data_IF_606834169375
#
_entry.id   IF_606834169375
#
_cell.length_a   1.000
_cell.length_b   1.000
_cell.length_c   1.000
_cell.angle_alpha   90.00
_cell.angle_beta   90.00
_cell.angle_gamma   90.00
#
_symmetry.space_group_name_H-M   'P 1'
#
loop_
_entity.id
_entity.type
_entity.pdbx_description
1 polymer ?
#
# COMPACT_ATOMS: atom_id res chain seq x y z
N UNK A 1 -32.00 29.05 -5.12
CA UNK A 1 -31.59 28.09 -4.50
C UNK A 1 -31.13 28.37 -3.45
N UNK A 2 -31.12 28.28 -1.88
CA UNK A 2 -29.82 28.51 -0.67
C UNK A 2 -28.73 27.45 -1.03
N UNK A 3 -27.36 28.03 0.08
CA UNK A 3 -26.76 27.46 -0.09
C UNK A 3 -27.04 25.94 0.07
N UNK A 4 -27.58 25.37 1.27
CA UNK A 4 -27.52 24.17 1.83
C UNK A 4 -28.04 23.34 0.62
N UNK A 5 -29.47 23.70 -0.04
CA UNK A 5 -29.89 23.00 -1.03
C UNK A 5 -28.99 22.78 -2.01
N UNK A 6 -28.20 23.69 -2.35
CA UNK A 6 -27.25 23.46 -3.35
C UNK A 6 -26.62 22.22 -3.26
N UNK A 7 -25.56 22.72 -2.05
CA UNK A 7 -24.56 21.63 -1.75
C UNK A 7 -25.42 20.11 -1.21
N UNK A 8 -26.76 19.71 -1.18
CA UNK A 8 -26.97 18.66 -1.05
C UNK A 8 -26.92 18.27 -2.27
N UNK A 9 -27.96 18.74 -3.56
CA UNK A 9 -27.84 18.68 -4.53
C UNK A 9 -26.65 17.95 -5.18
N UNK A 10 -25.37 19.07 -5.08
CA UNK A 10 -24.37 18.08 -5.08
C UNK A 10 -23.10 17.18 -4.68
N UNK A 11 -23.78 16.87 -3.55
CA UNK A 11 -23.76 15.04 -2.91
C UNK A 11 -24.42 14.39 -3.60
N UNK A 12 -25.64 14.60 -3.97
CA UNK A 12 -26.65 13.45 -4.37
C UNK A 12 -26.13 13.36 -5.51
N UNK A 13 -25.48 13.91 -6.64
CA UNK A 13 -25.04 13.68 -7.60
C UNK A 13 -23.64 12.88 -7.68
N UNK A 14 -23.03 13.48 -6.63
CA UNK A 14 -21.75 12.63 -6.33
C UNK A 14 -21.88 11.36 -5.99
N UNK A 15 -23.26 10.87 -5.38
CA UNK A 15 -23.51 9.36 -4.91
C UNK A 15 -24.32 8.98 -5.78
N UNK A 16 -24.89 9.28 -6.81
CA UNK A 16 -25.03 8.74 -8.36
C UNK A 16 -23.77 7.81 -9.11
N UNK A 17 -22.96 9.19 -9.03
CA UNK A 17 -21.84 9.33 -10.10
C UNK A 17 -20.65 7.73 -9.28
N UNK A 18 -20.71 7.88 -8.12
CA UNK A 18 -19.96 6.92 -7.44
C UNK A 18 -20.41 5.11 -7.74
N UNK A 19 -21.97 5.31 -7.81
CA UNK A 19 -22.87 4.10 -8.15
C UNK A 19 -22.82 3.79 -9.48
N UNK A 20 -22.57 4.21 -9.85
CA UNK A 20 -22.43 4.22 -11.58
C UNK A 20 -21.24 3.51 -12.15
N UNK A 21 -19.58 4.03 -10.87
CA UNK A 21 -18.88 3.82 -11.74
C UNK A 21 -17.94 4.87 -12.50
N UNK A 22 -17.31 4.87 -13.37
CA UNK A 22 -16.71 5.79 -14.06
C UNK A 22 -17.12 4.91 -15.43
N UNK A 23 -17.22 6.79 -16.52
CA UNK A 23 -18.15 5.59 -17.75
C UNK A 23 -16.25 5.15 -18.38
N UNK A 24 -17.49 3.58 -18.47
CA UNK A 24 -15.97 2.91 -19.28
C UNK A 24 -15.87 3.15 -20.69
N UNK A 25 -14.22 3.53 -21.01
CA UNK A 25 -13.62 4.08 -22.32
C UNK A 25 -14.23 2.77 -23.04
N UNK A 26 -14.74 2.45 -24.14
CA UNK A 26 -15.07 1.82 -25.01
C UNK A 26 -13.34 1.18 -25.88
N UNK A 27 -13.53 -0.10 -25.69
CA UNK A 27 -11.88 -0.67 -26.96
C UNK A 27 -10.87 -0.61 -25.97
N UNK A 28 -10.28 -0.11 -24.51
CA UNK A 28 -9.03 -1.11 -24.37
C UNK A 28 -9.16 -1.43 -22.94
N UNK A 29 -8.17 -2.45 -24.01
CA UNK A 29 -7.32 -3.62 -23.22
C UNK A 29 -8.26 -4.88 -22.41
N UNK A 30 -7.79 -6.31 -22.11
CA UNK A 30 -8.21 -6.81 -21.27
C UNK A 30 -8.37 -6.11 -19.77
N UNK A 31 -9.41 -6.50 -19.23
CA UNK A 31 -9.27 -6.28 -17.78
C UNK A 31 -9.52 -7.32 -17.13
N UNK A 32 -9.21 -7.62 -15.89
CA UNK A 32 -8.58 -9.01 -15.12
C UNK A 32 -9.97 -9.26 -14.45
N UNK A 33 -10.48 -10.67 -14.75
CA UNK A 33 -11.46 -11.01 -14.44
C UNK A 33 -12.09 -10.56 -12.99
N UNK A 34 -11.26 -11.01 -11.82
CA UNK A 34 -11.02 -10.63 -10.49
C UNK A 34 -9.75 -10.04 -10.08
N UNK A 35 -9.76 -9.09 -9.13
CA UNK A 35 -9.31 -8.38 -8.08
C UNK A 35 -9.82 -8.79 -6.74
N UNK A 36 -8.48 -8.94 -5.65
CA UNK A 36 -8.41 -8.77 -4.45
C UNK A 36 -7.78 -7.42 -4.14
N UNK A 37 -8.62 -7.00 -2.49
CA UNK A 37 -7.70 -6.20 -1.66
C UNK A 37 -8.01 -6.33 -0.76
N UNK A 38 -7.02 -5.65 0.57
CA UNK A 38 -6.76 -5.52 1.85
C UNK A 38 -7.76 -3.90 1.91
N UNK A 39 -8.08 -3.89 2.76
CA UNK A 39 -8.63 -2.74 3.65
C UNK A 39 -8.07 -2.48 4.95
N UNK A 40 -7.66 -1.27 5.78
CA UNK A 40 -7.63 -0.75 6.95
C UNK A 40 -8.55 0.15 7.20
N UNK A 41 -9.08 -0.41 8.16
CA UNK A 41 -10.29 0.77 8.74
C UNK A 41 -9.12 1.76 10.12
N UNK A 42 -9.23 2.90 9.96
CA UNK A 42 -8.99 3.54 11.05
C UNK A 42 -9.34 4.09 11.82
N UNK A 43 -9.07 4.45 13.07
CA UNK A 43 -9.68 3.92 14.28
C UNK A 43 -10.51 3.40 14.88
N UNK A 44 -10.68 1.90 14.26
CA UNK A 44 -11.26 1.12 14.30
C UNK A 44 -10.66 0.28 15.80
N UNK A 45 -11.35 -0.24 16.48
CA UNK A 45 -11.13 -1.44 17.20
C UNK A 45 -9.97 -2.11 16.48
N UNK A 46 -9.12 -3.20 17.02
CA UNK A 46 -8.14 -4.01 15.99
C UNK A 46 -8.99 -5.10 15.69
N UNK A 47 -10.04 -5.63 16.30
CA UNK A 47 -11.05 -6.75 15.18
C UNK A 47 -11.94 -6.64 14.47
N UNK A 48 -12.25 -5.36 14.33
CA UNK A 48 -12.59 -4.45 13.27
C UNK A 48 -11.95 -3.82 12.31
N UNK A 49 -10.74 -4.08 12.17
CA UNK A 49 -9.42 -3.32 11.82
C UNK A 49 -9.07 -3.02 10.13
N UNK A 50 -9.96 -4.42 9.38
CA UNK A 50 -9.93 -4.43 8.22
C UNK A 50 -10.27 -5.69 7.81
N UNK A 51 -10.36 -6.26 6.16
CA UNK A 51 -10.70 -7.59 5.72
C UNK A 51 -10.09 -7.39 4.32
N UNK A 52 -10.08 -8.77 4.00
CA UNK A 52 -9.91 -9.26 2.29
C UNK A 52 -10.77 -9.03 1.57
N UNK A 53 -11.05 -8.93 0.67
CA UNK A 53 -12.17 -8.86 -0.56
C UNK A 53 -11.67 -9.07 -1.96
N UNK A 54 -12.98 -9.86 -2.01
CA UNK A 54 -12.84 -10.72 -3.66
C UNK A 54 -13.46 -9.85 -4.12
N UNK A 55 -13.35 -8.93 -5.77
CA UNK A 55 -14.10 -8.50 -6.12
C UNK A 55 -13.96 -9.11 -7.89
N UNK A 56 -15.19 -9.41 -8.20
CA UNK A 56 -15.64 -9.80 -9.78
C UNK A 56 -15.29 -8.28 -10.56
N UNK A 57 -14.19 -7.66 -11.46
CA UNK A 57 -14.32 -6.33 -11.33
C UNK A 57 -15.09 -6.21 -12.75
N UNK A 58 -15.51 -6.69 -13.45
CA UNK A 58 -16.65 -6.72 -14.49
C UNK A 58 -17.89 -6.69 -14.33
N UNK A 59 -18.56 -7.35 -13.24
CA UNK A 59 -19.66 -6.84 -12.74
C UNK A 59 -19.79 -5.95 -11.58
N UNK A 60 -18.63 -5.43 -10.61
CA UNK A 60 -18.34 -4.96 -9.63
C UNK A 60 -19.33 -5.50 -8.49
N UNK A 61 -19.19 -6.77 -8.61
CA UNK A 61 -19.74 -7.56 -7.50
C UNK A 61 -18.78 -8.33 -6.24
N UNK A 62 -18.67 -7.84 -5.14
CA UNK A 62 -18.13 -8.72 -4.06
C UNK A 62 -18.78 -10.17 -4.25
N UNK A 63 -17.70 -10.97 -4.41
CA UNK A 63 -17.62 -12.72 -4.66
C UNK A 63 -17.15 -13.37 -3.17
N UNK A 64 -15.90 -13.07 -2.49
CA UNK A 64 -16.03 -13.33 -1.46
C UNK A 64 -15.06 -12.19 -0.40
N UNK A 65 -15.61 -12.18 1.38
CA UNK A 65 -14.89 -11.49 2.13
C UNK A 65 -14.33 -12.22 3.54
N UNK A 66 -13.13 -12.08 3.85
CA UNK A 66 -12.53 -12.59 5.57
C UNK A 66 -11.95 -11.51 6.46
N UNK A 67 -12.39 -11.61 7.11
CA UNK A 67 -11.74 -10.47 8.21
C UNK A 67 -10.46 -10.75 8.54
N UNK A 68 -9.56 -9.70 8.61
CA UNK A 68 -8.21 -9.69 9.09
C UNK A 68 -8.15 -9.59 10.66
N UNK A 69 -7.72 -10.54 11.92
CA UNK A 69 -7.79 -10.62 12.59
C UNK A 69 -6.54 -10.16 13.25
N UNK A 70 -5.94 -9.91 14.41
CA UNK A 70 -4.74 -10.20 14.81
C UNK A 70 -4.32 -11.69 15.30
N UNK A 71 -2.79 -12.53 15.54
CA UNK A 71 -3.28 -13.61 15.88
C UNK A 71 -2.25 -13.70 17.55
N UNK A 72 -2.44 -12.65 18.01
CA UNK A 72 -1.63 -12.49 18.83
C UNK A 72 -2.27 -11.79 20.38
N UNK A 73 -2.75 -11.91 21.31
CA UNK A 73 -3.02 -11.05 21.86
C UNK A 73 -2.90 -9.43 22.25
N UNK A 74 -1.58 -9.63 22.34
CA UNK A 74 -0.46 -8.32 22.69
C UNK A 74 -0.48 -7.35 21.41
N UNK A 75 -1.40 -7.83 20.43
CA UNK A 75 -1.76 -7.24 19.20
C UNK A 75 -3.43 -6.25 19.19
N UNK A 76 -3.80 -7.08 19.67
CA UNK A 76 -5.21 -6.98 19.89
C UNK A 76 -5.15 -5.67 20.77
N UNK A 77 -4.84 -5.20 21.72
CA UNK A 77 -4.41 -3.97 22.55
C UNK A 77 -3.58 -2.52 21.63
N UNK A 78 -3.21 -3.44 21.02
CA UNK A 78 -2.70 -1.74 20.06
C UNK A 78 -3.47 -0.48 20.07
N UNK A 79 -2.74 0.74 20.92
CA UNK A 79 -3.26 2.16 21.26
C UNK A 79 -3.10 3.06 20.33
N UNK A 80 -2.85 2.44 19.11
CA UNK A 80 -2.26 3.24 17.92
C UNK A 80 -3.39 3.22 16.72
N UNK A 81 -4.27 4.66 17.22
CA UNK A 81 -5.71 4.45 16.15
C UNK A 81 -5.01 4.91 14.86
N UNK A 82 -4.08 4.95 14.18
CA UNK A 82 -3.68 4.71 12.81
C UNK A 82 -3.62 3.05 12.25
N UNK A 83 -3.79 2.00 13.13
CA UNK A 83 -4.31 0.88 12.76
C UNK A 83 -2.75 0.27 12.31
N UNK A 84 -2.00 0.65 12.70
CA UNK A 84 0.00 -0.42 12.84
C UNK A 84 -0.62 -1.47 12.82
N UNK A 85 -1.45 -2.39 13.46
CA UNK A 85 -2.29 -3.90 13.73
C UNK A 85 -3.54 -3.89 12.98
N UNK A 86 -3.85 -3.05 12.82
CA UNK A 86 -5.14 -3.39 11.68
C UNK A 86 -4.73 -3.73 10.50
N UNK A 87 -5.77 -4.84 10.30
CA UNK A 87 -6.18 -4.96 8.90
C UNK A 87 -5.01 -5.44 7.90
N UNK A 88 -5.26 -5.45 6.29
CA UNK A 88 -4.35 -6.02 5.54
C UNK A 88 -3.24 -4.96 4.98
N UNK A 89 -2.72 -4.94 4.88
CA UNK A 89 -1.31 -4.26 4.27
C UNK A 89 -0.96 -4.94 1.99
N UNK A 90 0.58 -5.24 2.24
CA UNK A 90 0.64 -5.54 1.24
C UNK A 90 -0.01 -7.13 0.86
N UNK A 91 -0.61 -7.56 -0.35
CA UNK A 91 -1.17 -8.40 -0.74
C UNK A 91 -0.49 -8.85 -1.97
N UNK A 92 -0.25 -10.46 -2.57
CA UNK A 92 0.00 -11.01 -3.58
C UNK A 92 -0.97 -12.10 -3.94
N UNK A 93 -1.07 -12.13 -5.73
CA UNK A 93 -1.99 -13.70 -6.26
C UNK A 93 -1.01 -14.60 -6.46
N UNK A 94 -0.12 -15.38 -6.07
CA UNK A 94 1.11 -16.64 -6.05
C UNK A 94 0.22 -18.08 -6.21
N UNK A 95 0.80 -18.71 -7.44
CA UNK A 95 0.14 -19.97 -7.40
C UNK A 95 -1.18 -20.78 -6.94
N UNK A 96 -2.07 -19.92 -7.04
CA UNK A 96 -3.59 -20.10 -6.74
C UNK A 96 -4.38 -19.44 -5.37
N UNK A 97 -3.09 -18.84 -4.56
CA UNK A 97 -3.42 -18.74 -2.99
C UNK A 97 -3.13 -16.91 -3.22
N UNK A 98 -3.81 -16.45 -2.34
CA UNK A 98 -3.75 -15.10 -1.94
C UNK A 98 -2.55 -14.91 -0.68
N UNK A 99 -1.75 -14.41 -1.10
CA UNK A 99 -1.00 -13.71 0.34
C UNK A 99 -1.13 -12.71 0.77
N UNK A 100 -1.20 -12.39 2.47
CA UNK A 100 -1.52 -11.17 2.93
C UNK A 100 -1.18 -10.65 4.37
N UNK A 101 -0.68 -9.61 4.01
CA UNK A 101 0.20 -9.46 5.48
C UNK A 101 -0.44 -8.69 6.25
N UNK A 102 -0.22 -8.89 7.26
CA UNK A 102 -0.92 -8.22 8.44
C UNK A 102 0.19 -7.62 9.57
N UNK A 103 0.00 -7.27 10.54
CA UNK A 103 1.03 -6.83 11.44
C UNK A 103 2.80 -7.58 11.94
N UNK A 104 2.48 -8.40 12.00
CA UNK A 104 3.74 -10.08 12.16
C UNK A 104 3.53 -11.23 11.36
N UNK A 105 2.35 -10.92 10.64
CA UNK A 105 1.87 -12.82 9.91
C UNK A 105 2.00 -12.41 8.37
N UNK A 106 1.96 -13.30 7.89
CA UNK A 106 2.03 -13.59 6.18
C UNK A 106 0.46 -14.47 6.91
N UNK A 107 -0.49 -14.18 5.78
CA UNK A 107 -1.77 -15.03 5.82
C UNK A 107 -1.80 -15.87 4.52
N UNK A 108 -1.95 -17.27 4.54
CA UNK A 108 -2.63 -17.74 3.05
C UNK A 108 -3.87 -18.31 3.16
N UNK A 109 -4.46 -17.62 1.58
CA UNK A 109 -5.69 -17.89 1.42
C UNK A 109 -6.19 -18.65 0.10
N UNK A 110 -6.97 -19.26 -0.23
CA UNK A 110 -7.78 -19.63 -1.31
C UNK A 110 -8.29 -18.52 -2.42
N UNK A 111 -8.43 -19.03 -3.31
CA UNK A 111 -9.23 -18.13 -4.06
C UNK A 111 -10.77 -17.47 -3.63
N UNK A 112 -11.17 -18.37 -2.36
CA UNK A 112 -12.18 -17.95 -2.38
C UNK A 112 -12.70 -17.74 -0.62
N UNK A 113 -10.66 -16.94 -0.13
CA UNK A 113 -10.72 -16.62 1.21
C UNK A 113 -10.65 -17.75 2.28
N UNK A 114 -10.74 -18.88 2.14
CA UNK A 114 -10.77 -20.20 3.06
C UNK A 114 -9.24 -19.86 3.47
N UNK A 115 -8.96 -19.64 4.64
CA UNK A 115 -7.65 -19.66 5.31
C UNK A 115 -7.01 -21.19 4.96
N UNK A 116 -5.62 -20.85 4.33
CA UNK A 116 -5.22 -22.32 4.11
C UNK A 116 -4.06 -22.66 5.08
N UNK A 117 -2.93 -21.17 5.63
CA UNK A 117 -2.30 -21.38 6.36
C UNK A 117 -1.58 -19.84 6.85
N UNK A 118 -0.31 -19.53 7.68
CA UNK A 118 0.01 -19.09 8.10
C UNK A 118 1.63 -19.22 7.89
N UNK A 119 2.31 -17.98 7.75
CA UNK A 119 4.18 -17.80 8.13
C UNK A 119 4.06 -16.38 8.79
N UNK A 120 4.69 -16.67 9.98
CA UNK A 120 5.41 -15.47 11.07
C UNK A 120 6.05 -16.04 11.56
N UNK A 121 7.31 -15.13 11.89
CA UNK A 121 8.87 -15.22 12.59
C UNK A 121 9.33 -14.30 13.08
N UNK A 122 10.43 -14.25 13.43
CA UNK A 122 10.97 -13.09 14.54
C UNK A 122 11.55 -11.74 13.95
N UNK A 123 11.41 -12.05 12.38
CA UNK A 123 12.06 -10.66 11.91
C UNK A 123 10.75 -10.30 11.03
N UNK A 124 9.53 -11.37 11.29
CA UNK A 124 8.29 -10.08 10.91
C UNK A 124 7.33 -9.13 11.35
N UNK A 125 8.24 -7.67 11.55
CA UNK A 125 7.87 -6.98 12.63
C UNK A 125 7.47 -5.77 11.85
N UNK A 126 6.02 -5.13 11.77
CA UNK A 126 5.33 -4.12 11.50
C UNK A 126 5.46 -4.43 9.74
N UNK A 127 4.75 -5.63 9.25
CA UNK A 127 4.81 -5.82 8.01
C UNK A 127 4.05 -5.09 6.99
N UNK A 128 4.42 -4.41 5.87
CA UNK A 128 3.70 -3.48 4.90
C UNK A 128 3.66 -3.95 3.56
N UNK A 129 4.79 -4.25 2.66
CA UNK A 129 4.79 -4.94 1.42
C UNK A 129 5.22 -6.24 1.19
N UNK A 130 4.83 -6.63 0.24
CA UNK A 130 5.42 -8.36 0.29
C UNK A 130 5.55 -8.20 -1.36
N UNK A 131 6.68 -9.07 -1.91
CA UNK A 131 6.48 -9.32 -2.88
C UNK A 131 7.43 -10.87 -3.23
N UNK A 132 6.15 -11.78 -4.16
CA UNK A 132 6.72 -13.02 -4.54
C UNK A 132 7.53 -12.99 -5.93
N UNK A 133 8.72 -14.35 -6.05
CA UNK A 133 9.09 -14.42 -6.52
C UNK A 133 8.92 -16.02 -7.91
N UNK A 134 8.99 -16.11 -8.72
CA UNK A 134 9.19 -17.42 -9.56
C UNK A 134 9.96 -18.40 -9.03
N UNK A 135 10.72 -18.67 -8.07
CA UNK A 135 11.36 -19.46 -7.11
C UNK A 135 10.40 -19.72 -6.26
N UNK A 136 9.50 -19.26 -5.99
CA UNK A 136 8.12 -20.02 -4.87
C UNK A 136 8.57 -19.00 -3.57
N UNK A 137 9.64 -18.17 -3.60
CA UNK A 137 9.63 -17.67 -2.40
C UNK A 137 9.11 -16.03 -2.35
N UNK A 138 9.30 -15.56 -1.35
CA UNK A 138 8.35 -14.38 -0.36
C UNK A 138 9.31 -13.44 -0.09
N UNK A 139 9.84 -11.98 -0.40
CA UNK A 139 10.02 -11.01 -0.17
C UNK A 139 9.03 -9.97 0.92
N UNK A 140 9.59 -9.81 2.17
CA UNK A 140 8.15 -9.14 3.13
C UNK A 140 9.55 -7.39 3.55
N UNK A 141 8.57 -6.50 3.29
CA UNK A 141 9.36 -5.16 4.24
C UNK A 141 8.68 -5.78 5.59
N UNK A 142 9.99 -5.51 6.45
CA UNK A 142 10.01 -6.08 8.13
C UNK A 142 10.16 -4.25 8.17
N UNK A 143 8.92 -3.27 8.51
CA UNK A 143 9.08 -1.37 8.24
C UNK A 143 9.82 -1.51 9.76
N UNK A 144 9.42 -1.90 10.70
CA UNK A 144 9.99 -1.59 12.20
C UNK A 144 11.40 -2.18 12.64
N UNK A 145 11.96 -2.49 11.65
CA UNK A 145 12.79 -3.23 11.79
C UNK A 145 13.79 -2.73 11.04
N UNK A 146 13.47 -1.89 9.25
CA UNK A 146 14.37 -1.94 8.12
C UNK A 146 15.04 -2.85 7.52
N UNK A 147 14.36 -4.19 7.65
CA UNK A 147 15.11 -5.24 6.71
C UNK A 147 14.05 -5.78 6.02
N UNK A 148 14.30 -5.79 4.49
CA UNK A 148 13.86 -6.83 3.64
C UNK A 148 14.13 -8.44 3.79
N UNK A 149 12.79 -9.40 4.46
CA UNK A 149 13.01 -10.61 4.52
C UNK A 149 12.77 -11.41 3.85
N UNK A 150 13.61 -12.43 2.68
CA UNK A 150 12.74 -13.45 1.87
C UNK A 150 12.63 -14.86 2.98
N UNK A 151 11.34 -14.98 2.29
CA UNK A 151 10.88 -16.76 3.22
C UNK A 151 10.80 -17.65 2.17
N UNK A 152 10.85 -19.13 2.36
CA UNK A 152 10.50 -19.73 0.70
C UNK A 152 8.98 -19.94 1.65
N UNK A 153 7.86 -20.14 1.02
CA UNK A 153 6.72 -20.62 0.94
C UNK A 153 6.18 -21.57 1.01
N UNK A 154 7.09 -22.92 0.74
CA UNK A 154 7.04 -24.17 0.72
C UNK A 154 6.93 -24.98 2.11
N UNK A 155 8.26 -24.16 2.60
CA UNK A 155 8.72 -24.61 4.17
C UNK A 155 8.64 -23.51 5.36
N UNK A 156 8.36 -22.21 4.93
CA UNK A 156 8.20 -21.55 5.94
C UNK A 156 9.49 -20.99 6.31
N UNK A 157 11.10 -21.34 5.89
CA UNK A 157 11.93 -21.25 5.94
C UNK A 157 12.71 -19.55 5.66
N UNK A 158 13.38 -18.80 6.78
CA UNK A 158 13.96 -18.23 6.20
C UNK A 158 15.21 -18.39 5.25
N UNK A 159 15.33 -17.93 4.27
CA UNK A 159 16.00 -17.78 3.12
C UNK A 159 17.34 -17.05 3.30
N UNK A 160 17.34 -15.49 3.33
CA UNK A 160 18.04 -14.30 3.65
C UNK A 160 17.29 -13.07 4.30
N UNK A 161 18.20 -12.55 4.77
CA UNK A 161 17.38 -11.06 5.05
C UNK A 161 18.76 -9.91 4.42
N UNK A 162 17.91 -8.25 4.15
CA UNK A 162 18.66 -7.90 3.75
C UNK A 162 18.29 -6.38 5.04
N UNK A 163 19.48 -5.79 5.05
CA UNK A 163 20.39 -4.85 6.13
C UNK A 163 20.55 -3.98 5.56
N UNK A 164 19.77 -2.89 5.32
CA UNK A 164 20.59 -1.06 4.32
C UNK A 164 20.96 -0.58 5.75
N UNK A 165 20.41 -0.32 6.89
CA UNK A 165 21.19 0.28 7.90
C UNK A 165 22.33 -0.24 8.62
N UNK A 166 22.62 -1.69 7.85
CA UNK A 166 23.97 -2.30 8.53
C UNK A 166 25.10 -1.70 6.71
N UNK A 167 24.64 -1.47 5.69
CA UNK A 167 25.34 -1.31 4.58
C UNK A 167 25.90 0.05 4.55
N UNK A 168 27.43 -0.17 4.82
CA UNK A 168 28.49 1.23 5.16
C UNK A 168 28.28 2.17 3.53
N UNK A 169 27.82 2.01 2.24
CA UNK A 169 27.40 3.35 1.52
C UNK A 169 26.42 3.78 2.03
N UNK A 170 25.00 3.27 1.99
CA UNK A 170 23.71 3.59 2.91
C UNK A 170 23.81 4.56 3.99
N UNK A 171 24.88 4.24 5.02
CA UNK A 171 25.31 4.51 6.56
C UNK A 171 25.99 5.60 5.78
N UNK A 172 26.52 6.47 4.66
CA UNK A 172 27.20 7.52 4.58
C UNK A 172 26.49 7.87 3.75
N UNK A 173 25.34 7.54 3.29
CA UNK A 173 25.16 8.28 2.02
C UNK A 173 23.23 9.37 2.49
N UNK A 174 23.23 7.98 3.71
CA UNK A 174 21.45 8.57 4.23
C UNK A 174 21.48 8.77 5.18
N UNK A 175 22.63 8.38 6.03
CA UNK A 175 23.04 8.94 7.40
C UNK A 175 22.57 8.06 8.56
N UNK A 176 22.51 6.44 8.24
CA UNK A 176 22.06 5.86 8.98
C UNK A 176 23.07 5.13 10.25
N UNK A 177 21.85 4.63 11.10
CA UNK A 177 22.95 4.18 12.12
C UNK A 177 22.10 2.74 12.20
N UNK A 178 23.38 1.73 12.58
CA UNK A 178 23.18 0.25 12.83
C UNK A 178 21.73 -0.13 13.70
N UNK A 179 20.93 -0.79 13.83
CA UNK A 179 19.42 -0.89 14.87
C UNK A 179 20.09 -1.77 15.71
N UNK A 180 20.57 -1.65 16.93
CA UNK A 180 20.85 -2.54 17.81
C UNK A 180 19.50 -3.33 18.09
N UNK A 181 19.69 -4.65 17.70
CA UNK A 181 18.67 -5.64 17.28
C UNK A 181 19.44 -7.13 17.22
N UNK A 182 18.71 -8.30 18.07
CA UNK A 182 19.14 -9.80 18.71
C UNK A 182 18.36 -10.06 17.09
N UNK A 183 18.77 -10.69 16.35
CA UNK A 183 18.64 -10.90 15.01
C UNK A 183 17.81 -12.41 14.86
N UNK A 184 18.94 -13.14 16.05
CA UNK A 184 18.14 -14.12 16.70
C UNK A 184 16.88 -14.77 17.48
N UNK A 185 16.48 -13.45 18.00
CA UNK A 185 15.36 -13.27 19.23
C UNK A 185 14.12 -13.33 18.14
N UNK A 186 13.05 -13.29 19.31
CA UNK A 186 11.76 -12.73 18.37
C UNK A 186 11.14 -11.60 18.62
N UNK A 187 11.21 -10.30 17.62
CA UNK A 187 11.47 -9.59 18.06
C UNK A 187 9.57 -8.83 17.16
N UNK A 188 8.62 -9.98 16.80
CA UNK A 188 7.48 -9.57 16.53
C UNK A 188 6.77 -8.47 17.22
N UNK A 189 6.65 -8.40 18.62
CA UNK A 189 6.41 -7.60 19.51
C UNK A 189 6.81 -6.20 20.07
N UNK A 190 8.44 -6.36 19.84
CA UNK A 190 8.92 -5.32 20.14
C UNK A 190 8.94 -4.08 20.14
N UNK A 191 8.19 -3.67 18.64
CA UNK A 191 7.88 -2.30 18.34
C UNK A 191 7.35 -2.14 17.99
N UNK A 192 6.00 -2.49 18.71
CA UNK A 192 4.19 -2.05 19.12
C UNK A 192 4.25 -1.13 20.18
N UNK A 193 3.44 -0.20 19.71
CA UNK A 193 3.03 1.39 20.26
C UNK A 193 3.56 2.37 19.29
N UNK A 194 2.89 3.29 19.95
CA UNK A 194 3.28 4.64 19.27
C UNK A 194 4.64 5.25 19.04
N UNK A 195 5.38 5.03 19.34
CA UNK A 195 6.52 5.61 19.69
C UNK A 195 8.14 4.27 18.58
N UNK A 196 7.72 3.62 18.47
CA UNK A 196 8.21 2.26 17.43
C UNK A 196 9.15 2.84 16.61
N UNK A 197 9.05 3.73 16.13
CA UNK A 197 9.87 4.19 14.98
C UNK A 197 10.21 5.59 15.52
N UNK A 198 10.82 6.13 16.38
CA UNK A 198 10.82 7.76 16.42
C UNK A 198 12.53 7.97 16.54
N UNK A 199 13.34 6.44 15.50
CA UNK A 199 15.02 6.72 15.51
C UNK A 199 15.06 7.26 14.49
N UNK A 200 15.73 8.75 14.22
CA UNK A 200 15.87 9.65 13.23
C UNK A 200 16.88 8.84 12.24
N UNK A 201 17.59 7.79 12.07
CA UNK A 201 17.94 6.82 11.09
C UNK A 201 17.40 5.99 10.62
N UNK A 202 15.50 5.61 10.98
CA UNK A 202 14.99 4.92 10.38
C UNK A 202 14.36 5.09 9.00
N UNK A 203 14.54 3.78 8.15
CA UNK A 203 14.64 4.09 6.78
C UNK A 203 12.75 3.98 7.01
N UNK A 204 12.09 3.94 7.68
CA UNK A 204 10.48 3.22 7.08
C UNK A 204 10.50 2.51 5.83
N UNK A 205 11.11 1.27 5.70
CA UNK A 205 10.88 0.64 4.33
C UNK A 205 9.37 -0.05 4.45
N UNK A 206 8.92 0.76 3.00
CA UNK A 206 7.66 0.72 3.03
C UNK A 206 7.59 -0.76 2.38
N UNK A 207 7.88 -0.45 1.27
CA UNK A 207 7.86 -1.25 0.08
C UNK A 207 9.03 -2.63 -0.42
N UNK A 208 8.60 -3.42 -1.13
CA UNK A 208 9.76 -4.16 -1.47
C UNK A 208 9.96 -4.79 -2.72
N UNK A 209 10.37 -4.58 -3.54
CA UNK A 209 10.17 -5.31 -5.13
C UNK A 209 11.24 -6.04 -5.52
N UNK A 210 11.15 -7.05 -6.23
CA UNK A 210 12.04 -7.88 -7.24
C UNK A 210 12.28 -7.68 -8.15
N UNK A 211 13.49 -7.35 -9.39
CA UNK A 211 13.61 -7.08 -10.77
C UNK A 211 14.99 -7.30 -11.38
N UNK A 212 15.32 -8.12 -11.84
CA UNK A 212 16.77 -8.48 -12.44
C UNK A 212 17.08 -9.56 -11.39
N UNK A 213 16.93 -10.37 -10.34
CA UNK A 213 17.58 -10.84 -9.14
C UNK A 213 17.96 -9.55 -8.44
N UNK A 214 17.64 -8.14 -8.36
CA UNK A 214 17.96 -7.69 -6.85
C UNK A 214 16.93 -7.13 -6.38
N UNK A 215 17.18 -6.77 -5.29
CA UNK A 215 15.88 -6.37 -4.62
C UNK A 215 15.88 -5.00 -4.25
N UNK A 216 14.75 -4.28 -4.51
CA UNK A 216 14.91 -2.89 -4.61
C UNK A 216 13.94 -2.61 -2.91
N UNK A 217 13.95 -1.57 -2.70
CA UNK A 217 13.48 -0.83 -1.44
C UNK A 217 12.98 0.69 -1.55
N UNK A 218 11.99 0.61 -0.73
CA UNK A 218 11.22 1.99 -1.19
C UNK A 218 11.21 2.53 0.47
N UNK A 219 12.60 3.30 0.82
CA UNK A 219 12.75 4.09 1.93
C UNK A 219 11.94 5.54 1.91
N UNK A 220 11.16 5.28 2.42
CA UNK A 220 9.89 6.48 2.98
C UNK A 220 10.56 7.56 3.75
N UNK A 221 11.39 7.73 5.00
CA UNK A 221 11.91 8.77 5.84
C UNK A 221 12.88 9.24 4.97
N UNK A 222 13.69 8.55 4.12
CA UNK A 222 14.56 9.45 3.27
C UNK A 222 14.33 9.66 1.71
N UNK A 223 12.89 9.67 1.58
CA UNK A 223 12.70 9.93 0.06
C UNK A 223 13.35 9.07 -0.97
N UNK A 224 13.49 7.76 -1.08
CA UNK A 224 15.03 7.09 -1.80
C UNK A 224 14.21 6.19 -2.00
N UNK A 225 14.55 5.59 -3.02
CA UNK A 225 14.60 3.83 -3.34
C UNK A 225 15.91 3.58 -3.86
N UNK A 226 16.29 2.50 -3.13
CA UNK A 226 17.41 1.64 -2.56
C UNK A 226 17.17 0.49 -3.69
N UNK A 227 18.40 0.08 -4.05
CA UNK A 227 18.69 -1.06 -4.42
C UNK A 227 19.33 -1.80 -3.02
N UNK A 228 18.86 -2.96 -2.93
CA UNK A 228 18.76 -3.28 -1.64
C UNK A 228 19.87 -4.13 -1.16
N UNK A 229 20.26 -4.94 -2.66
CA UNK A 229 21.11 -5.73 -2.67
C UNK A 229 22.69 -5.60 -3.20
N UNK A 230 22.84 -4.30 -4.02
CA UNK A 230 24.12 -3.56 -4.02
C UNK A 230 24.48 -2.68 -2.70
N UNK A 231 23.49 -2.41 -2.00
CA UNK A 231 23.59 -0.77 -1.32
C UNK A 231 23.62 0.27 -1.88
N UNK A 232 22.70 1.01 -2.55
CA UNK A 232 22.99 1.83 -3.42
C UNK A 232 21.64 2.51 -3.48
N UNK A 233 21.54 4.08 -3.49
CA UNK A 233 20.20 4.59 -3.66
C UNK A 233 20.63 4.97 -4.88
N UNK A 234 19.45 4.57 -5.92
CA UNK A 234 18.97 4.58 -6.83
C UNK A 234 18.03 5.80 -7.41
N UNK A 235 17.27 6.10 -6.91
CA UNK A 235 16.35 7.59 -7.10
C UNK A 235 16.14 8.33 -5.67
N UNK A 236 16.60 9.83 -5.25
CA UNK A 236 16.31 10.33 -4.62
C UNK A 236 14.73 11.97 -5.26
N UNK A 237 14.08 11.45 -4.52
CA UNK A 237 13.21 12.39 -5.29
C UNK A 237 11.71 13.10 -3.81
N UNK A 238 11.56 14.09 -3.70
CA UNK A 238 10.46 14.24 -2.70
C UNK A 238 9.47 13.69 -2.64
N UNK A 239 8.76 13.40 -3.96
CA UNK A 239 7.51 12.47 -3.98
C UNK A 239 7.97 11.06 -3.19
N UNK A 240 9.11 10.64 -3.20
CA UNK A 240 9.10 9.08 -2.46
C UNK A 240 8.45 9.69 -0.86
N UNK A 241 8.61 10.82 -0.36
CA UNK A 241 8.65 10.89 1.26
C UNK A 241 6.85 10.62 1.82
N UNK A 242 6.84 9.71 2.14
CA UNK A 242 5.04 9.06 2.22
C UNK A 242 5.02 8.45 1.11
N UNK A 243 5.67 7.75 0.46
CA UNK A 243 5.48 6.86 -0.73
C UNK A 243 5.03 5.55 -0.38
N UNK A 244 4.11 4.91 -0.69
CA UNK A 244 3.74 3.32 -0.78
C UNK A 244 3.42 2.68 -1.89
N UNK A 245 3.27 1.23 -1.82
CA UNK A 245 4.00 0.48 -2.67
C UNK A 245 5.08 0.63 -3.82
N UNK A 246 5.81 -0.17 -4.56
CA UNK A 246 6.57 -0.06 -5.15
C UNK A 246 6.65 -1.82 -6.22
N UNK A 247 6.08 -0.89 -7.50
CA UNK A 247 5.79 -2.29 -8.37
C UNK A 247 7.11 -1.80 -9.58
N UNK A 248 7.87 -2.63 -10.22
CA UNK A 248 8.78 -2.18 -10.89
C UNK A 248 8.44 -3.21 -12.46
N UNK A 249 8.33 -2.45 -13.54
CA UNK A 249 7.99 -3.17 -14.67
C UNK A 249 9.52 -3.75 -15.33
N UNK A 250 8.88 -4.81 -16.53
CA UNK A 250 9.99 -5.46 -16.80
C UNK A 250 10.88 -4.56 -17.87
N UNK A 251 10.40 -3.62 -17.67
CA UNK A 251 11.91 -2.14 -18.35
C UNK A 251 12.58 -1.66 -17.49
N UNK A 252 11.99 -1.37 -16.48
CA UNK A 252 13.15 -1.41 -15.60
C UNK A 252 12.26 0.02 -14.61
N UNK A 253 10.91 0.29 -15.32
CA UNK A 253 10.58 1.46 -15.27
C UNK A 253 9.47 1.14 -13.33
N UNK A 254 9.69 2.18 -12.41
CA UNK A 254 9.45 1.92 -11.31
C UNK A 254 7.97 2.86 -10.88
N UNK A 255 7.03 2.19 -10.20
CA UNK A 255 5.51 2.79 -9.77
C UNK A 255 5.08 3.16 -8.62
N UNK A 256 5.12 4.18 -7.95
CA UNK A 256 4.94 3.88 -6.92
C UNK A 256 3.81 5.26 -6.29
N UNK A 257 2.88 4.74 -5.07
CA UNK A 257 1.78 5.34 -4.63
C UNK A 257 2.22 6.99 -3.78
N UNK A 258 2.23 8.13 -4.50
CA UNK A 258 2.06 9.15 -3.46
C UNK A 258 1.27 9.84 -2.48
N UNK A 259 1.04 8.88 -1.47
CA UNK A 259 0.22 9.31 -0.70
C UNK A 259 -0.34 10.74 -0.14
N UNK A 260 1.02 11.45 -0.20
CA UNK A 260 1.04 13.02 0.18
C UNK A 260 0.76 13.91 -1.39
N UNK A 261 1.23 14.03 -2.49
CA UNK A 261 1.03 14.31 -3.68
C UNK A 261 -0.58 13.77 -4.10
N UNK A 262 -1.12 12.41 -3.53
CA UNK A 262 -2.33 12.00 -4.41
C UNK A 262 -2.08 11.70 -5.53
N UNK A 263 -1.27 11.17 -5.98
CA UNK A 263 -0.57 10.54 -7.29
C UNK A 263 0.29 9.30 -7.16
N UNK A 264 -0.26 8.83 -8.33
CA UNK A 264 0.78 7.62 -8.86
C UNK A 264 2.23 8.35 -9.70
N UNK A 265 3.49 8.43 -9.05
CA UNK A 265 4.65 8.60 -9.75
C UNK A 265 5.43 7.42 -10.43
N UNK A 266 6.18 7.71 -11.34
CA UNK A 266 6.51 7.21 -12.13
C UNK A 266 8.11 7.41 -12.21
N UNK A 267 9.09 6.12 -12.16
CA UNK A 267 10.58 6.61 -12.35
C UNK A 267 11.42 5.91 -13.27
N UNK A 268 12.36 6.37 -13.57
CA UNK A 268 13.24 5.89 -14.12
C UNK A 268 14.57 4.87 -13.68
N UNK A 269 14.44 3.72 -12.92
CA UNK A 269 15.37 3.37 -12.69
C UNK A 269 16.96 3.58 -13.00
N UNK A 270 16.88 3.45 -13.98
CA UNK A 270 18.43 3.44 -14.73
C UNK A 270 18.85 4.92 -14.70
N UNK A 271 17.64 5.95 -14.81
CA UNK A 271 18.36 7.45 -15.01
C UNK A 271 18.48 7.82 -13.77
N UNK A 272 18.07 7.23 -12.42
CA UNK A 272 17.14 7.71 -11.03
C UNK A 272 16.81 8.78 -10.92
N UNK A 273 15.61 9.05 -11.88
CA UNK A 273 14.85 10.43 -12.10
C UNK A 273 13.21 10.18 -12.32
N UNK A 274 12.55 10.43 -11.70
CA UNK A 274 10.87 10.62 -11.69
C UNK A 274 10.69 11.29 -13.43
N UNK A 275 9.86 10.51 -13.49
CA UNK A 275 9.85 10.66 -15.41
C UNK A 275 7.96 10.66 -15.91
N UNK A 276 7.40 11.05 -14.94
CA UNK A 276 5.89 11.02 -15.06
C UNK A 276 5.18 10.83 -13.42
N UNK A 277 4.26 11.68 -13.35
CA UNK A 277 3.37 11.97 -12.03
C UNK A 277 1.51 11.84 -12.74
N UNK A 278 1.03 11.00 -12.37
CA UNK A 278 -0.53 10.56 -12.57
C UNK A 278 -1.46 11.16 -11.24
N UNK A 279 -1.81 12.52 -11.60
CA UNK A 279 -2.41 13.40 -10.49
C UNK A 279 -3.98 12.81 -9.98
N UNK A 280 -4.32 11.96 -9.40
CA UNK A 280 -5.72 11.70 -9.61
C UNK A 280 -6.69 12.10 -9.18
N UNK A 281 -5.83 13.66 -8.54
CA UNK A 281 -7.44 14.55 -8.19
C UNK A 281 -8.31 15.20 -10.01
N UNK A 282 -7.42 15.34 -10.69
CA UNK A 282 -7.57 15.51 -11.80
C UNK A 282 -8.92 14.79 -12.29
N UNK A 283 -9.38 13.34 -11.54
CA UNK A 283 -10.58 12.84 -12.37
C UNK A 283 -11.71 13.48 -11.61
N UNK A 284 -12.67 13.99 -12.39
CA UNK A 284 -14.12 14.03 -12.08
C UNK A 284 -14.82 12.91 -11.04
N UNK A 285 -14.41 11.62 -11.36
CA UNK A 285 -15.17 10.40 -10.07
C UNK A 285 -14.58 10.71 -9.01
N UNK A 286 -12.96 11.30 -8.95
CA UNK A 286 -12.70 11.50 -7.58
C UNK A 286 -12.65 12.52 -6.98
N UNK A 287 -12.98 13.25 -7.57
CA UNK A 287 -13.52 14.84 -6.98
C UNK A 287 -15.06 14.33 -6.34
N UNK A 288 -15.60 13.89 -7.05
CA UNK A 288 -16.83 13.19 -6.46
C UNK A 288 -17.02 12.83 -5.19
N UNK A 289 -16.01 11.27 -5.26
CA UNK A 289 -15.73 10.84 -4.00
C UNK A 289 -15.10 11.35 -2.49
N UNK A 290 -14.20 12.74 -3.16
CA UNK A 290 -14.03 13.77 -2.20
C UNK A 290 -14.75 15.14 -1.74
N UNK A 291 -15.95 14.64 -2.53
CA UNK A 291 -16.73 15.77 -1.78
C UNK A 291 -17.39 16.06 -0.64
N UNK A 292 -17.90 14.77 -0.02
CA UNK A 292 -18.59 14.70 1.20
C UNK A 292 -17.36 14.83 2.38
N UNK A 293 -16.32 14.67 1.95
CA UNK A 293 -15.07 15.14 2.85
C UNK A 293 -14.50 16.37 2.74
N UNK A 294 -14.78 17.43 1.97
CA UNK A 294 -14.02 18.58 1.73
C UNK A 294 -13.37 19.30 2.69
N UNK A 295 -13.99 19.50 4.01
CA UNK A 295 -13.82 20.15 4.80
C UNK A 295 -12.48 19.53 5.37
N UNK A 296 -11.84 18.12 6.08
CA UNK A 296 -10.88 17.82 6.16
C UNK A 296 -10.10 17.25 4.66
N UNK A 297 -10.33 17.26 3.99
CA UNK A 297 -9.16 17.57 2.29
C UNK A 297 -8.66 18.73 2.53
N UNK A 298 -9.22 19.92 3.10
CA UNK A 298 -8.68 21.39 2.78
C UNK A 298 -7.93 21.45 4.36
N UNK A 299 -8.23 21.06 5.29
CA UNK A 299 -7.65 20.94 6.69
C UNK A 299 -6.31 20.20 6.21
N UNK A 300 -6.13 19.07 5.80
CA UNK A 300 -4.79 18.27 5.31
C UNK A 300 -3.82 18.96 4.34
N UNK A 301 -4.29 19.85 3.35
CA UNK A 301 -4.10 20.39 2.13
C UNK A 301 -3.32 21.79 2.92
N UNK A 302 -3.77 22.19 3.36
CA UNK A 302 -3.53 23.84 4.35
C UNK A 302 -2.34 23.35 5.18
N UNK A 303 -2.23 22.36 5.98
CA UNK A 303 -1.23 21.58 7.14
C UNK A 303 -0.12 21.50 6.05
N UNK A 304 -0.28 20.20 4.93
CA UNK A 304 0.70 19.99 3.90
C UNK A 304 0.96 20.93 3.64
N UNK A 305 0.92 22.10 2.93
CA UNK A 305 1.45 23.81 2.82
C UNK A 305 2.03 24.36 3.39
N UNK A 306 1.67 24.30 4.35
CA UNK A 306 2.32 25.55 5.67
C UNK A 306 3.64 24.38 6.58
N UNK A 307 3.66 23.04 5.96
CA UNK A 307 4.92 22.61 6.24
C UNK A 307 4.26 21.67 7.99
N UNK A 308 3.26 21.81 8.12
CA UNK A 308 2.42 21.28 9.61
C UNK A 308 1.88 19.80 9.75
N UNK A 309 2.43 19.34 10.37
CA UNK A 309 1.53 17.25 10.40
C UNK A 309 0.02 18.02 11.13
N UNK A 310 -0.74 17.17 9.94
CA UNK A 310 -2.36 17.13 10.26
C UNK A 310 -2.06 15.76 11.27
N UNK A 311 -3.10 15.78 11.97
CA UNK A 311 -3.62 14.65 13.40
C UNK A 311 -4.87 14.27 12.71
N UNK A 312 -5.07 14.52 11.68
CA UNK A 312 -5.98 13.78 10.86
C UNK A 312 -5.81 12.07 10.86
N UNK A 313 -6.76 11.53 11.76
CA UNK A 313 -6.44 9.44 11.62
C UNK A 313 -6.77 9.15 10.43
N UNK A 314 -8.10 9.65 10.11
CA UNK A 314 -8.47 9.07 8.67
C UNK A 314 -8.71 10.68 7.60
N UNK A 315 -8.21 10.72 6.55
CA UNK A 315 -8.06 11.52 5.37
C UNK A 315 -8.38 10.92 3.93
N UNK A 316 -9.74 11.83 3.50
CA UNK A 316 -9.52 10.87 1.87
C UNK A 316 -8.46 11.45 1.17
N UNK A 317 -8.40 10.16 -0.05
CA UNK A 317 -7.43 10.39 -1.17
C UNK A 317 -6.01 9.76 -0.12
N UNK A 318 -6.26 9.18 0.85
CA UNK A 318 -5.00 7.86 0.93
C UNK A 318 -4.42 6.61 0.21
N UNK A 319 -3.68 7.33 -0.62
CA UNK A 319 -3.06 6.66 -2.10
C UNK A 319 -2.85 5.31 -1.65
N UNK A 320 -3.06 4.79 -1.69
CA UNK A 320 -2.39 2.60 -1.10
C UNK A 320 -3.01 1.75 -2.19
N UNK A 321 -2.09 0.99 -2.02
CA UNK A 321 -2.95 -0.73 -2.98
C UNK A 321 -2.80 0.15 -4.51
N UNK A 322 -1.67 -1.39 -5.42
CA UNK A 322 -1.02 -0.81 -6.48
C UNK A 322 -0.71 -1.82 -7.16
N UNK A 323 -1.39 -2.12 -8.09
CA UNK A 323 -0.71 -3.43 -9.21
C UNK A 323 -1.43 -3.00 -10.05
N UNK A 324 -1.00 -4.03 -11.38
CA UNK A 324 -0.97 -3.74 -13.14
C UNK A 324 -1.70 -5.03 -13.46
N UNK A 325 -2.33 -4.75 -14.69
CA UNK A 325 -2.38 -5.81 -15.54
C UNK A 325 -3.02 -5.27 -16.91
N UNK A 326 -1.80 -5.67 -17.77
CA UNK A 326 -2.22 -5.15 -19.04
C UNK A 326 -0.93 -4.10 -19.14
N UNK A 327 -2.09 -3.13 -19.84
CA UNK A 327 -2.18 -1.49 -20.02
C UNK A 327 -2.68 -1.20 -18.67
N UNK A 328 -3.44 -1.45 -18.30
CA UNK A 328 -4.18 -0.92 -16.70
C UNK A 328 -3.33 -0.80 -15.58
N UNK A 329 -3.22 -0.11 -14.82
CA UNK A 329 -2.84 0.26 -13.21
C UNK A 329 -4.47 0.36 -12.81
N UNK A 330 -4.43 -0.40 -11.76
CA UNK A 330 -4.93 -0.25 -10.40
C UNK A 330 -4.85 0.26 -9.29
N UNK A 331 -5.14 0.85 -8.78
CA UNK A 331 -5.02 2.14 -7.79
C UNK A 331 -5.85 2.25 -6.60
N UNK A 332 -5.69 1.80 -5.51
CA UNK A 332 -6.64 1.92 -4.30
C UNK A 332 -6.26 3.25 -3.79
N UNK A 333 -7.43 3.56 -3.26
CA UNK A 333 -7.66 5.04 -1.93
C UNK A 333 -8.15 4.93 -1.10
N UNK A 334 -8.90 5.97 0.08
CA UNK A 334 -9.96 6.26 0.75
C UNK A 334 -10.58 7.50 0.07
N UNK A 335 -11.78 7.50 0.83
CA UNK A 335 -12.74 6.44 0.91
C UNK A 335 -12.35 5.29 -0.04
N UNK A 336 -12.55 3.71 0.72
CA UNK A 336 -12.26 2.46 0.10
C UNK A 336 -13.10 2.48 -1.43
N UNK A 337 -11.73 2.54 -2.82
CA UNK A 337 -12.28 2.66 -4.07
C UNK A 337 -11.06 2.22 -4.63
N UNK A 338 -11.17 1.37 -5.84
CA UNK A 338 -10.20 0.94 -6.91
C UNK A 338 -10.69 1.83 -8.13
N UNK A 339 -9.45 2.40 -8.55
CA UNK A 339 -9.41 3.23 -9.54
C UNK A 339 -8.80 2.17 -10.57
N UNK A 340 -9.28 2.18 -11.91
CA UNK A 340 -8.05 1.78 -13.30
C UNK A 340 -7.90 2.43 -14.17
N UNK A 341 -6.49 2.67 -14.52
CA UNK A 341 -5.98 3.68 -15.28
C UNK A 341 -5.37 3.51 -16.52
N UNK A 342 -5.49 3.86 -17.73
CA UNK A 342 -4.96 3.12 -18.77
C UNK A 342 -3.50 4.14 -18.73
N UNK A 343 -2.41 3.02 -18.40
CA UNK A 343 -0.87 3.57 -17.96
C UNK A 343 -0.06 4.23 -19.10
N UNK A 344 -0.64 4.05 -20.38
CA UNK A 344 -0.37 4.71 -21.68
C UNK A 344 -0.31 6.68 -21.29
N UNK A 345 -1.72 6.46 -21.11
CA UNK A 345 -2.66 7.82 -21.26
C UNK A 345 -2.51 8.74 -20.15
N UNK A 346 -2.47 7.89 -19.34
CA UNK A 346 -2.91 8.14 -17.73
C UNK A 346 -4.55 8.56 -17.95
N UNK A 347 -5.46 8.05 -18.22
CA UNK A 347 -6.57 8.57 -18.24
C UNK A 347 -7.50 7.37 -17.13
N UNK A 348 -8.16 7.93 -16.56
CA UNK A 348 -9.45 6.82 -15.76
C UNK A 348 -10.10 6.33 -17.25
N UNK A 349 -10.04 4.90 -16.96
CA UNK A 349 -10.36 4.02 -17.61
C UNK A 349 -11.86 3.63 -16.97
N UNK A 350 -11.97 2.85 -15.67
CA UNK A 350 -13.49 2.90 -14.92
C UNK A 350 -13.20 2.77 -13.25
N UNK A 351 -13.88 2.76 -12.52
CA UNK A 351 -14.01 3.17 -10.78
C UNK A 351 -14.66 2.20 -10.18
N UNK A 352 -14.40 1.82 -9.20
CA UNK A 352 -15.49 1.12 -8.09
C UNK A 352 -15.06 1.43 -6.80
N UNK A 353 -16.16 2.29 -6.09
CA UNK A 353 -16.22 2.22 -4.83
C UNK A 353 -16.97 1.06 -3.73
N UNK A 354 -16.32 1.00 -3.01
CA UNK A 354 -16.35 0.00 -2.16
C UNK A 354 -17.20 -0.02 -0.78
N UNK A 355 -16.71 1.84 -0.01
CA UNK A 355 -17.03 2.41 0.97
C UNK A 355 -17.10 4.07 0.68
N UNK A 356 -17.86 4.23 1.61
CA UNK A 356 -17.88 6.17 1.32
C UNK A 356 -17.28 6.69 2.55
N UNK A 357 -17.16 5.26 3.82
CA UNK A 357 -16.41 5.86 4.73
C UNK A 357 -14.95 5.86 4.69
N UNK A 358 -14.41 7.51 5.08
CA UNK A 358 -13.00 7.97 5.05
C UNK A 358 -12.18 7.14 5.44
N UNK A 359 -12.66 6.40 6.81
CA UNK A 359 -11.91 5.57 7.39
C UNK A 359 -11.32 4.30 7.21
N UNK A 360 -11.89 3.70 6.13
CA UNK A 360 -11.75 2.71 5.24
C UNK A 360 -10.78 2.91 3.93
N UNK A 361 -9.66 2.50 3.95
CA UNK A 361 -8.57 2.61 3.14
C UNK A 361 -8.44 1.17 2.07
N UNK A 362 -8.43 1.29 1.06
CA UNK A 362 -7.79 -0.14 0.07
C UNK A 362 -5.96 0.43 0.52
N UNK A 363 -5.85 -1.00 0.70
CA UNK A 363 -3.82 -0.56 1.68
C UNK A 363 -3.23 -1.58 0.56
N UNK A 364 -3.82 -3.12 -0.08
CA UNK A 364 -3.47 -4.00 -0.73
C UNK A 364 -4.04 -4.21 -1.76
N UNK A 365 -3.54 -4.55 -2.88
CA UNK A 365 -4.29 -4.82 -4.20
C UNK A 365 -3.92 -5.61 -5.18
N UNK A 366 -4.07 -6.98 -5.63
CA UNK A 366 -3.89 -7.97 -6.35
C UNK A 366 -4.80 -8.48 -7.37
N UNK A 367 -3.97 -8.67 -8.54
CA UNK A 367 -5.07 -9.07 -9.55
C UNK A 367 -5.00 -10.54 -9.20
N UNK A 368 -6.12 -10.97 -9.56
CA UNK A 368 -6.34 -13.16 -9.50
C UNK A 368 -6.68 -13.43 -10.90
N UNK A 369 -5.14 -14.00 -11.32
CA UNK A 369 -5.51 -14.22 -12.75
C UNK A 369 -5.18 -16.17 -12.88
#
# INVERSE_FOLDING_TARGET
>A
MDLASAFQEALDDADVMLRRGAPRAEGRGESPARLAFGTVVRAAPVEEGGELVVLDWERKEVTATAPILPREPSVEDDPNPRGNTRGCRGIRWHDGELLAASYHTLERYDASLHRRGTLSDGLMVGLHEIETTEAGTVWVSSTAIDAAVEYDLSTGDQVRALWPREHPHLQNTLGLEPLALDKSADNRLRFLGPTASNDDSHLHLNAVAVHDDRVFGLCNAHAAIVDLTNGTVVVQDEALQGGHNLLIAPDGTALMNDTYGRAVCVFDLARGRRVRTIDLTRYEWVRALIRPHIPSYWKEEVARKAGWRADSIARPLFVRGLTRHGDHLFVGVSPASILQIDWTTGELVDAYCYSTDVRVCVHGLAVMD
#
